data_IF_513588818653
#
_entry.id   IF_513588818653
#
_cell.length_a   1.000
_cell.length_b   1.000
_cell.length_c   1.000
_cell.angle_alpha   90.00
_cell.angle_beta   90.00
_cell.angle_gamma   90.00
#
_symmetry.space_group_name_H-M   'P 1'
#
loop_
_entity.id
_entity.type
_entity.pdbx_description
1 polymer ?
#
# COMPACT_ATOMS: atom_id res chain seq x y z
N UNK A 1 2.70 -21.67 10.42
CA UNK A 1 2.55 -20.94 9.11
C UNK A 1 0.73 -21.49 8.34
N UNK A 2 -0.01 -22.22 9.23
CA UNK A 2 -1.25 -22.94 9.02
C UNK A 2 -2.14 -23.05 9.85
N UNK A 3 -2.72 -21.49 10.14
CA UNK A 3 -3.66 -20.93 10.70
C UNK A 3 -4.72 -19.90 10.02
N UNK A 4 -3.75 -19.09 8.91
CA UNK A 4 -4.14 -17.49 8.41
C UNK A 4 -5.95 -18.07 8.10
N UNK A 5 -6.03 -19.06 7.45
CA UNK A 5 -7.66 -19.05 7.07
C UNK A 5 -8.71 -19.32 8.29
N UNK A 6 -7.98 -19.09 9.50
CA UNK A 6 -9.10 -19.06 10.65
C UNK A 6 -8.92 -17.79 11.46
N UNK A 7 -8.06 -16.85 11.25
CA UNK A 7 -7.75 -15.70 12.32
C UNK A 7 -8.19 -14.35 11.00
N UNK A 8 -7.61 -14.79 9.77
CA UNK A 8 -7.92 -13.09 9.14
C UNK A 8 -8.63 -13.52 8.58
N UNK A 9 -9.33 -12.08 9.14
CA UNK A 9 -11.26 -11.58 8.10
C UNK A 9 -10.93 -10.47 7.47
N UNK A 10 -11.79 -10.71 5.98
CA UNK A 10 -11.63 -9.52 5.17
C UNK A 10 -11.33 -8.81 5.26
N UNK A 11 -11.95 -7.82 6.21
CA UNK A 11 -11.08 -6.66 7.00
C UNK A 11 -9.84 -6.19 7.08
N UNK A 12 -8.74 -7.38 7.22
CA UNK A 12 -7.67 -7.34 7.20
C UNK A 12 -7.49 -7.68 5.69
N UNK A 13 -7.67 -8.66 4.75
CA UNK A 13 -7.37 -8.58 3.64
C UNK A 13 -7.39 -7.35 2.63
N UNK A 14 -8.44 -6.63 2.61
CA UNK A 14 -8.90 -5.59 2.35
C UNK A 14 -8.22 -4.44 2.59
N UNK A 15 -7.56 -4.52 4.11
CA UNK A 15 -6.64 -3.19 5.23
C UNK A 15 -5.28 -3.10 4.01
N UNK A 16 -4.65 -4.44 4.11
CA UNK A 16 -3.51 -4.50 3.02
C UNK A 16 -3.46 -4.46 1.90
N UNK A 17 -4.31 -4.81 0.96
CA UNK A 17 -4.32 -4.20 0.02
C UNK A 17 -4.79 -2.79 -0.47
N UNK A 18 -5.41 -1.75 0.93
CA UNK A 18 -5.33 -0.45 0.88
C UNK A 18 -3.99 0.33 1.14
N UNK A 19 -3.35 -0.40 1.67
CA UNK A 19 -1.60 -0.18 2.32
C UNK A 19 -0.98 -0.23 1.18
N UNK A 20 -0.94 -1.51 0.50
CA UNK A 20 -0.34 -2.16 -0.89
C UNK A 20 -0.35 -0.94 -1.70
N UNK A 21 -1.68 -0.28 -2.21
CA UNK A 21 -1.64 0.71 -3.28
C UNK A 21 -1.66 2.00 -2.54
N UNK A 22 -1.76 2.23 -1.06
CA UNK A 22 -1.50 3.68 -0.76
C UNK A 22 0.56 3.77 -1.02
N UNK A 23 0.87 2.96 -1.15
CA UNK A 23 2.40 2.79 -1.33
C UNK A 23 3.20 2.72 -2.51
N UNK A 24 2.08 1.73 -3.40
CA UNK A 24 2.36 1.08 -4.67
C UNK A 24 2.33 2.31 -5.75
N UNK A 25 1.21 3.05 -5.85
CA UNK A 25 0.54 4.45 -6.40
C UNK A 25 1.60 5.15 -6.26
N UNK A 26 2.24 6.09 -5.44
CA UNK A 26 3.02 6.59 -5.39
C UNK A 26 4.32 6.22 -6.28
N UNK A 27 4.94 5.08 -5.75
CA UNK A 27 5.96 4.44 -6.10
C UNK A 27 6.06 4.15 -7.71
N UNK A 28 4.77 3.60 -8.39
CA UNK A 28 4.87 3.61 -9.79
C UNK A 28 4.61 4.86 -10.98
N UNK A 29 4.30 6.08 -9.29
CA UNK A 29 3.44 7.02 -10.56
C UNK A 29 5.22 7.57 -10.54
N UNK A 30 6.01 7.49 -9.36
CA UNK A 30 7.88 8.06 -9.78
C UNK A 30 8.55 7.05 -11.04
N UNK A 31 8.01 6.28 -10.88
CA UNK A 31 8.68 5.24 -12.10
C UNK A 31 8.64 5.65 -13.53
N UNK A 32 7.28 5.79 -13.48
CA UNK A 32 6.33 6.10 -14.94
C UNK A 32 6.07 7.43 -14.91
N UNK A 33 6.57 8.41 -14.31
CA UNK A 33 5.71 9.99 -14.73
C UNK A 33 7.37 10.53 -14.52
N UNK A 34 7.11 11.41 -15.30
CA UNK A 34 7.94 13.06 -14.70
C UNK A 34 7.60 13.46 -13.16
N UNK A 35 8.65 13.44 -12.31
CA UNK A 35 8.22 14.08 -10.90
C UNK A 35 8.44 15.30 -11.02
N UNK A 36 6.61 16.01 -11.07
CA UNK A 36 6.26 17.13 -11.44
C UNK A 36 5.28 17.38 -10.30
N UNK A 37 4.78 18.17 -9.93
CA UNK A 37 4.52 18.79 -8.79
C UNK A 37 3.02 18.06 -8.34
N UNK A 38 2.23 17.20 -9.20
CA UNK A 38 1.48 16.73 -8.46
C UNK A 38 1.75 15.01 -7.82
N UNK A 39 3.10 14.61 -8.42
CA UNK A 39 3.75 13.43 -8.16
C UNK A 39 4.43 13.20 -6.64
N UNK A 40 4.75 14.96 -6.68
CA UNK A 40 5.57 14.96 -5.50
C UNK A 40 4.05 14.90 -4.36
N UNK A 41 2.80 15.99 -4.26
CA UNK A 41 1.93 15.70 -4.01
C UNK A 41 1.64 14.29 -3.41
N UNK A 42 1.16 13.28 -4.83
CA UNK A 42 0.95 12.26 -4.43
C UNK A 42 1.50 11.22 -3.37
N UNK A 43 2.98 11.57 -3.66
CA UNK A 43 3.65 11.04 -2.21
C UNK A 43 3.68 11.59 -0.98
N UNK A 44 3.32 12.81 -0.53
CA UNK A 44 3.30 12.71 0.61
C UNK A 44 1.46 12.98 0.79
N UNK A 45 0.89 12.62 0.31
CA UNK A 45 -0.96 12.37 0.30
C UNK A 45 -1.01 10.99 0.89
N UNK A 46 -0.17 10.03 -0.67
CA UNK A 46 -0.16 8.80 0.38
C UNK A 46 0.56 8.26 0.95
N UNK A 47 1.35 9.05 1.72
CA UNK A 47 1.94 8.57 3.24
C UNK A 47 1.40 9.31 3.94
N UNK A 48 0.61 10.31 4.13
CA UNK A 48 -0.36 10.73 5.61
C UNK A 48 -1.63 9.62 5.57
N UNK A 49 -2.24 9.34 4.26
CA UNK A 49 -3.53 8.28 3.88
C UNK A 49 -2.70 7.29 4.72
N UNK A 50 -1.26 6.67 4.05
CA UNK A 50 -0.85 5.60 5.26
C UNK A 50 -0.99 5.29 6.43
N UNK A 51 -0.44 6.14 7.09
CA UNK A 51 -0.48 6.96 8.29
C UNK A 51 -1.32 6.39 9.15
N UNK A 52 -2.67 6.95 8.33
CA UNK A 52 -4.30 6.61 8.89
C UNK A 52 -4.66 4.92 8.56
N UNK A 53 -4.40 4.78 7.88
CA UNK A 53 -4.28 2.86 7.28
C UNK A 53 -3.59 2.08 8.56
N UNK A 54 -2.20 2.32 8.63
CA UNK A 54 -1.63 1.94 9.33
C UNK A 54 -2.27 1.88 11.19
N UNK A 55 -2.15 3.18 11.09
CA UNK A 55 -2.85 3.15 12.68
C UNK A 55 -4.31 2.32 12.71
N UNK A 56 -5.05 2.27 11.82
CA UNK A 56 -6.31 1.70 12.23
C UNK A 56 -5.64 0.08 11.58
N UNK A 57 -4.99 -0.59 11.31
CA UNK A 57 -3.95 -1.83 11.00
C UNK A 57 -4.20 -2.29 12.31
N UNK A 58 -2.69 -1.65 13.26
CA UNK A 58 -2.14 -1.56 14.37
C UNK A 58 -3.09 -1.42 15.64
N UNK A 59 -4.46 -1.00 15.30
CA UNK A 59 -5.68 -0.76 16.07
C UNK A 59 -6.37 -2.57 16.44
N UNK A 60 -6.28 -2.81 14.99
CA UNK A 60 -7.34 -4.57 14.65
C UNK A 60 -6.39 -5.53 15.12
N UNK A 61 -4.74 -5.23 14.84
CA UNK A 61 -4.21 -6.17 15.16
C UNK A 61 -3.83 -6.42 16.85
N UNK A 62 -3.57 -5.61 17.49
CA UNK A 62 -3.44 -5.32 19.40
C UNK A 62 -4.97 -5.46 19.92
N UNK A 63 -5.88 -5.66 19.13
CA UNK A 63 -6.97 -6.04 19.84
C UNK A 63 -7.52 -7.75 19.73
N UNK A 64 -6.19 -7.91 18.76
CA UNK A 64 -6.55 -9.60 18.84
C UNK A 64 -5.15 -10.60 18.61
N UNK A 65 -4.42 -9.93 19.17
CA UNK A 65 -2.79 -10.44 19.46
C UNK A 65 -2.20 -9.70 19.88
N UNK A 66 -0.96 -9.99 20.91
CA UNK A 66 0.40 -9.89 20.95
C UNK A 66 0.96 -8.94 20.20
N UNK A 67 1.55 -7.88 19.99
CA UNK A 67 2.83 -7.04 19.03
C UNK A 67 4.00 -7.39 19.85
N UNK A 68 5.12 -8.31 19.31
CA UNK A 68 5.95 -7.88 19.64
C UNK A 68 6.86 -6.76 19.28
N UNK A 69 7.97 -6.68 20.87
CA UNK A 69 8.84 -5.31 20.64
C UNK A 69 9.78 -5.89 18.85
N UNK A 70 10.47 -6.67 18.41
CA UNK A 70 10.57 -6.33 17.26
C UNK A 70 10.23 -6.09 16.24
N UNK A 71 8.46 -7.03 16.12
CA UNK A 71 7.68 -6.42 15.20
C UNK A 71 7.41 -5.35 15.33
N UNK A 72 6.85 -4.86 15.84
CA UNK A 72 6.87 -3.03 16.14
C UNK A 72 7.78 -2.15 15.52
N UNK A 73 9.37 -2.89 15.95
CA UNK A 73 10.70 -1.86 15.88
C UNK A 73 10.49 -2.48 13.90
N UNK A 74 10.49 -3.53 13.15
CA UNK A 74 10.11 -3.22 11.90
C UNK A 74 9.00 -2.67 11.50
N UNK A 75 7.84 -2.79 11.63
CA UNK A 75 6.95 -2.12 11.38
C UNK A 75 7.37 -0.70 11.40
N UNK A 76 8.07 -0.03 12.52
CA UNK A 76 8.52 1.47 12.59
C UNK A 76 8.97 1.88 11.43
N UNK A 77 10.42 0.99 11.24
CA UNK A 77 11.13 1.40 10.13
C UNK A 77 10.49 1.23 8.94
N UNK A 78 9.46 0.42 8.34
CA UNK A 78 8.73 0.19 7.46
C UNK A 78 8.20 1.35 7.24
N UNK A 79 7.18 1.78 8.41
CA UNK A 79 6.55 2.66 8.31
C UNK A 79 7.24 4.18 7.98
N UNK A 80 8.59 4.76 8.08
CA UNK A 80 9.54 5.72 7.52
C UNK A 80 9.79 5.66 6.58
N UNK A 81 10.33 4.46 5.84
CA UNK A 81 11.01 4.94 4.55
C UNK A 81 9.70 4.99 3.38
N UNK A 82 8.51 5.18 3.39
CA UNK A 82 7.93 6.54 2.50
C UNK A 82 8.10 7.51 2.58
N UNK A 83 8.20 7.98 3.72
CA UNK A 83 8.71 9.93 3.94
C UNK A 83 10.05 9.68 3.78
N UNK A 84 10.90 8.97 3.87
CA UNK A 84 11.93 8.87 3.08
C UNK A 84 12.51 9.08 1.62
N UNK A 85 11.41 8.10 1.24
CA UNK A 85 11.78 7.64 -0.19
C UNK A 85 10.95 9.08 -1.22
N UNK A 86 9.45 10.27 -0.31
CA UNK A 86 9.11 11.06 -0.82
C UNK A 86 10.08 12.57 -0.45
N UNK A 87 11.21 12.43 0.86
CA UNK A 87 11.62 13.50 0.94
C UNK A 87 12.70 13.41 -0.35
N UNK A 88 13.79 12.36 -0.38
CA UNK A 88 14.59 12.13 -1.34
C UNK A 88 14.67 12.53 -2.74
N UNK A 89 13.48 11.97 -2.92
CA UNK A 89 12.75 12.90 -4.65
C UNK A 89 12.43 13.98 -4.87
N UNK A 90 11.98 14.24 -3.50
CA UNK A 90 11.30 16.01 -3.96
C UNK A 90 12.65 16.55 -3.70
N UNK A 91 14.17 16.22 -2.88
CA UNK A 91 15.02 17.29 -3.27
C UNK A 91 16.11 16.84 -4.60
N UNK A 92 15.92 15.76 -4.53
CA UNK A 92 16.33 15.38 -5.90
C UNK A 92 15.67 16.09 -7.44
N UNK A 93 14.64 16.73 -6.74
CA UNK A 93 13.40 17.63 -7.33
C UNK A 93 13.24 18.97 -7.02
N UNK A 94 14.39 19.68 -6.35
CA UNK A 94 14.15 20.73 -5.43
C UNK A 94 13.52 22.07 -5.95
N UNK A 95 13.81 22.20 -7.53
CA UNK A 95 12.73 23.08 -8.18
C UNK A 95 11.79 23.36 -8.43
N UNK A 96 11.02 21.73 -8.44
CA UNK A 96 9.82 21.45 -8.21
C UNK A 96 9.11 21.55 -6.77
N UNK A 97 9.97 21.11 -5.90
CA UNK A 97 9.76 21.12 -4.70
C UNK A 97 9.03 22.88 -3.96
N UNK A 98 10.67 23.59 -4.52
CA UNK A 98 10.09 24.82 -4.16
C UNK A 98 8.87 25.51 -5.11
N UNK A 99 9.04 25.15 -6.18
CA UNK A 99 7.71 26.15 -6.80
C UNK A 99 6.33 25.44 -6.32
N UNK A 100 6.46 24.23 -5.37
CA UNK A 100 5.16 23.68 -5.13
C UNK A 100 4.89 24.90 -3.70
N UNK A 101 5.92 24.69 -2.92
CA UNK A 101 5.88 25.64 -1.76
C UNK A 101 5.89 26.90 -1.74
N UNK A 102 5.84 27.13 -3.04
CA UNK A 102 5.31 28.86 -3.83
C UNK A 102 6.74 29.72 -3.22
N UNK A 103 7.72 29.44 -2.93
CA UNK A 103 9.21 30.43 -2.74
C UNK A 103 10.24 30.11 -3.91
N UNK A 104 9.74 29.51 -4.86
CA UNK A 104 10.41 29.71 -6.54
C UNK A 104 10.10 30.76 -7.31
N UNK A 105 10.39 31.45 -8.20
CA UNK A 105 9.74 32.47 -9.14
C UNK A 105 8.91 31.78 -10.33
N UNK A 106 9.62 30.17 -10.11
CA UNK A 106 8.87 29.19 -11.23
C UNK A 106 7.30 28.63 -10.77
N UNK A 107 6.20 28.84 -11.99
CA UNK A 107 4.99 28.00 -11.33
C UNK A 107 5.09 26.79 -11.48
N UNK A 108 4.32 25.60 -10.31
CA UNK A 108 4.38 24.42 -10.11
C UNK A 108 3.71 23.98 -11.49
N UNK A 109 4.44 22.84 -12.03
CA UNK A 109 3.91 21.95 -13.20
C UNK A 109 3.25 21.02 -12.34
N UNK A 110 1.42 21.49 -12.99
CA UNK A 110 0.52 20.49 -12.78
C UNK A 110 0.24 19.38 -13.94
N UNK A 111 0.74 19.07 -14.67
CA UNK A 111 0.81 18.46 -16.10
C UNK A 111 1.63 16.86 -15.49
N UNK A 112 0.61 15.63 -16.16
CA UNK A 112 0.75 14.29 -15.75
C UNK A 112 1.49 13.88 -17.12
N UNK A 113 2.89 13.60 -17.16
CA UNK A 113 3.31 13.01 -18.04
C UNK A 113 4.20 11.82 -17.82
N UNK A 114 4.39 11.16 -18.99
CA UNK A 114 5.23 9.88 -19.13
C UNK A 114 6.96 10.27 -19.09
N UNK A 115 7.58 9.80 -18.35
CA UNK A 115 9.06 10.03 -18.30
C UNK A 115 9.97 10.22 -20.02
N UNK A 116 10.51 11.46 -20.29
CA UNK A 116 10.99 11.50 -21.32
C UNK A 116 12.04 9.99 -21.57
N UNK A 117 13.07 10.32 -20.58
CA UNK A 117 13.87 8.78 -20.45
C UNK A 117 13.72 7.91 -19.21
N UNK A 118 12.92 7.14 -19.53
CA UNK A 118 12.41 6.06 -18.71
C UNK A 118 13.19 5.32 -18.37
N UNK A 119 13.51 4.87 -17.06
CA UNK A 119 14.57 3.51 -16.91
C UNK A 119 14.46 2.12 -17.70
N UNK A 120 15.47 1.55 -17.95
CA UNK A 120 15.84 0.88 -18.56
C UNK A 120 14.59 -0.68 -18.27
N UNK A 121 13.57 -1.50 -19.30
CA UNK A 121 12.59 -1.60 -19.38
C UNK A 121 12.68 -2.92 -18.65
N UNK A 122 14.53 -3.52 -18.71
CA UNK A 122 13.86 -4.46 -17.34
C UNK A 122 14.09 -4.21 -15.67
N UNK A 123 14.29 -3.06 -15.37
CA UNK A 123 14.21 -2.53 -14.05
C UNK A 123 13.07 -2.34 -13.99
N UNK A 124 11.65 -1.79 -14.84
CA UNK A 124 10.42 -1.72 -14.91
C UNK A 124 9.79 -2.88 -14.71
N UNK A 125 9.94 -3.62 -15.60
CA UNK A 125 9.20 -5.04 -15.99
C UNK A 125 9.36 -5.86 -14.44
N UNK A 126 10.76 -5.93 -13.75
CA UNK A 126 11.34 -7.17 -12.78
C UNK A 126 10.54 -5.98 -11.71
N UNK A 127 10.67 -4.96 -11.73
CA UNK A 127 9.88 -4.06 -10.06
C UNK A 127 8.42 -4.61 -10.42
N UNK A 128 7.78 -4.48 -11.35
CA UNK A 128 6.13 -5.43 -11.89
C UNK A 128 5.77 -6.24 -10.72
N UNK A 129 7.19 -6.93 -11.32
CA UNK A 129 6.59 -8.55 -11.51
C UNK A 129 6.74 -8.87 -10.07
N UNK A 130 7.88 -8.10 -9.18
CA UNK A 130 8.22 -8.01 -7.90
C UNK A 130 6.95 -7.55 -7.09
N UNK A 131 6.38 -6.59 -7.18
CA UNK A 131 5.21 -5.92 -6.67
C UNK A 131 4.23 -6.89 -7.00
N UNK A 132 3.58 -7.84 -8.57
CA UNK A 132 2.65 -8.46 -8.44
C UNK A 132 2.51 -9.66 -7.70
N UNK A 133 4.18 -10.43 -7.72
CA UNK A 133 4.25 -11.64 -7.33
C UNK A 133 4.33 -11.78 -5.32
N UNK A 134 5.12 -10.74 -5.22
CA UNK A 134 4.94 -10.87 -3.59
C UNK A 134 4.10 -9.78 -2.87
N UNK A 135 3.79 -9.02 -3.44
CA UNK A 135 2.68 -7.99 -2.94
C UNK A 135 0.92 -8.62 -3.24
N UNK A 136 0.75 -8.39 -4.70
CA UNK A 136 -0.74 -7.87 -4.90
C UNK A 136 -1.66 -9.50 -5.06
N UNK A 137 -0.94 -10.46 -5.65
CA UNK A 137 -1.34 -11.70 -5.83
C UNK A 137 -1.24 -12.50 -4.39
N UNK A 138 -0.91 -12.72 -3.96
CA UNK A 138 -0.53 -13.04 -2.14
C UNK A 138 -1.86 -12.32 -1.32
N UNK A 139 -1.87 -11.08 -1.41
CA UNK A 139 -3.13 -10.21 -0.78
C UNK A 139 -4.59 -10.91 -1.68
N UNK A 140 -4.61 -10.32 -3.11
CA UNK A 140 -5.50 -10.75 -3.61
C UNK A 140 -5.89 -12.41 -3.17
N UNK A 141 -5.19 -13.55 -3.04
CA UNK A 141 -6.03 -14.79 -3.21
C UNK A 141 -6.28 -15.00 -1.52
N UNK A 142 -5.59 -13.71 -0.31
CA UNK A 142 -6.23 -14.22 0.38
C UNK A 142 -7.52 -13.54 0.88
N UNK A 143 -7.73 -12.47 0.05
CA UNK A 143 -8.95 -12.19 -0.35
C UNK A 143 -9.94 -12.52 -0.64
N UNK A 144 -9.80 -13.25 -1.63
CA UNK A 144 -10.56 -14.39 -2.59
C UNK A 144 -10.92 -15.45 -1.44
N UNK A 145 -10.18 -16.36 -0.89
CA UNK A 145 -10.42 -17.53 -0.09
C UNK A 145 -11.09 -16.88 1.06
N UNK A 146 -11.23 -15.98 1.52
CA UNK A 146 -11.74 -15.65 3.29
C UNK A 146 -13.10 -14.91 2.57
N UNK A 147 -13.35 -14.07 1.17
CA UNK A 147 -14.41 -13.93 0.84
C UNK A 147 -15.79 -15.26 0.52
N UNK A 148 -14.66 -16.12 -0.17
CA UNK A 148 -15.33 -17.05 -0.67
C UNK A 148 -15.92 -18.27 0.97
N UNK A 149 -15.09 -18.45 1.61
CA UNK A 149 -15.08 -19.26 3.04
C UNK A 149 -16.70 -18.17 4.01
N UNK A 150 -16.88 -16.69 3.58
CA UNK A 150 -17.21 -15.94 4.70
C UNK A 150 -18.70 -16.00 3.73
N UNK A 151 -18.76 -16.28 2.74
CA UNK A 151 -20.38 -16.64 1.94
C UNK A 151 -21.08 -18.07 2.46
N UNK A 152 -19.70 -18.94 2.29
CA UNK A 152 -20.52 -20.35 2.33
C UNK A 152 -20.85 -20.36 4.20
N UNK A 153 -20.34 -19.96 4.99
CA UNK A 153 -20.95 -19.75 6.54
C UNK A 153 -22.36 -18.93 6.48
N UNK A 154 -22.52 -18.06 5.31
CA UNK A 154 -24.05 -17.21 5.62
C UNK A 154 -24.84 -18.17 5.11
N UNK A 155 -24.62 -19.44 4.01
CA UNK A 155 -25.73 -20.26 3.32
C UNK A 155 -26.60 -20.72 4.71
N UNK A 156 -27.75 -21.05 4.96
CA UNK A 156 -28.31 -21.60 5.74
C UNK A 156 -27.40 -23.07 6.09
N UNK A 157 -27.48 -23.67 6.86
CA UNK A 157 -27.44 -24.84 7.59
C UNK A 157 -28.89 -25.68 6.64
N UNK A 158 -29.06 -25.92 5.36
CA UNK A 158 -30.26 -27.18 5.19
C UNK A 158 -30.14 -28.48 5.79
N UNK A 159 -30.03 -28.73 7.01
CA UNK A 159 -31.07 -29.83 7.86
C UNK A 159 -29.89 -30.66 8.07
N UNK A 160 -29.81 -31.05 9.51
CA UNK A 160 -30.12 -32.49 10.00
C UNK A 160 -30.90 -32.42 11.51
N UNK A 161 -32.10 -32.04 11.23
CA UNK A 161 -33.55 -32.50 11.75
C UNK A 161 -33.18 -34.08 11.60
N UNK A 162 -32.78 -34.75 12.70
CA UNK A 162 -32.68 -36.30 13.20
C UNK A 162 -33.51 -36.14 14.37
N UNK A 163 -34.77 -36.35 14.44
CA UNK A 163 -35.15 -37.21 15.54
C UNK A 163 -34.91 -38.16 16.29
N UNK A 164 -34.81 -38.97 17.60
CA UNK A 164 -35.49 -39.85 18.13
C UNK A 164 -35.06 -39.73 19.43
#
# INVERSE_FOLDING_TARGET
YSRIEQTAGVKESLIHILLLGEMGIPVLATVFLEVTSPVIMTMFAGFLVHELTVYGDLRLAVSKREVTPVEQMVHSVMEMMPLLGAWLVSLLKEDELRALLGVSPREPDFSIRLKEQPLPIGYRTGLITAIALFGAIPYLEELWRTARGSQQSKLPSTGSSRCS
#
